data_IF_324469517070
#
_entry.id   IF_324469517070
#
_cell.length_a   1.000
_cell.length_b   1.000
_cell.length_c   1.000
_cell.angle_alpha   90.00
_cell.angle_beta   90.00
_cell.angle_gamma   90.00
#
_symmetry.space_group_name_H-M   'P 1'
#
loop_
_entity.id
_entity.type
_entity.pdbx_description
1 polymer ?
#
# COMPACT_ATOMS: atom_id res chain seq x y z
N UNK A 1 19.72 9.24 19.33
CA UNK A 1 19.29 8.19 18.42
C UNK A 1 18.68 8.36 17.53
N UNK A 2 20.03 8.85 16.64
CA UNK A 2 19.36 10.00 14.90
C UNK A 2 19.11 8.87 14.23
N UNK A 3 18.02 8.38 14.16
CA UNK A 3 17.20 8.13 13.03
C UNK A 3 17.94 8.41 11.64
N UNK A 4 18.85 7.40 10.94
CA UNK A 4 19.53 7.69 9.71
C UNK A 4 18.43 8.38 8.84
N UNK A 5 18.35 9.63 9.23
CA UNK A 5 17.51 10.09 7.91
C UNK A 5 18.24 10.10 6.34
N UNK A 6 18.16 8.83 6.34
CA UNK A 6 18.33 8.16 4.52
C UNK A 6 17.64 9.14 3.83
N UNK A 7 18.60 10.25 3.17
CA UNK A 7 18.51 11.12 2.12
C UNK A 7 17.97 10.26 1.23
N UNK A 8 16.28 10.20 0.99
CA UNK A 8 15.44 9.56 0.56
C UNK A 8 14.94 11.09 -0.81
N UNK A 9 14.99 10.87 -2.07
CA UNK A 9 14.67 11.77 -3.10
C UNK A 9 13.08 11.30 -2.81
N UNK A 10 11.86 12.13 -1.98
CA UNK A 10 10.89 11.76 -2.12
C UNK A 10 10.48 12.14 -3.09
N UNK A 11 10.92 13.29 -3.73
CA UNK A 11 10.00 14.16 -5.12
C UNK A 11 10.00 12.95 -6.42
N UNK A 12 11.39 12.34 -6.10
CA UNK A 12 11.50 11.23 -7.49
C UNK A 12 11.26 10.54 -7.11
N UNK A 13 10.68 9.59 -5.78
CA UNK A 13 10.17 8.65 -5.49
C UNK A 13 8.50 8.71 -5.91
N UNK A 14 7.79 9.74 -5.73
CA UNK A 14 6.58 10.70 -5.57
C UNK A 14 6.42 10.27 -7.29
N UNK A 15 7.19 10.56 -8.01
CA UNK A 15 6.71 11.28 -9.53
C UNK A 15 6.93 9.84 -9.98
N UNK A 16 7.77 8.75 -10.15
CA UNK A 16 7.84 7.35 -10.56
C UNK A 16 6.68 6.14 -9.72
N UNK A 17 6.30 6.75 -8.93
CA UNK A 17 5.38 5.88 -8.48
C UNK A 17 4.15 6.24 -9.39
N UNK A 18 3.80 7.73 -9.32
CA UNK A 18 2.97 8.54 -10.35
C UNK A 18 2.58 7.92 -11.51
N UNK A 19 3.55 8.17 -11.57
CA UNK A 19 4.30 7.59 -13.49
C UNK A 19 3.27 5.75 -13.61
N UNK A 20 3.52 5.06 -12.73
CA UNK A 20 3.01 3.94 -12.33
C UNK A 20 1.83 3.42 -11.96
N UNK A 21 1.42 4.72 -11.19
CA UNK A 21 -0.60 4.38 -11.11
C UNK A 21 -1.35 4.83 -12.20
N UNK A 22 -0.81 5.46 -12.53
CA UNK A 22 -1.36 6.59 -14.03
C UNK A 22 -2.76 7.19 -13.66
N UNK A 23 -3.79 6.71 -14.51
CA UNK A 23 -5.15 6.94 -13.86
C UNK A 23 -5.66 6.66 -12.57
N UNK A 24 -4.77 5.95 -11.23
CA UNK A 24 -5.12 5.91 -10.13
C UNK A 24 -4.22 6.57 -9.15
N UNK A 25 -3.96 7.82 -9.78
CA UNK A 25 -2.96 8.59 -9.06
C UNK A 25 -3.85 9.39 -7.60
N UNK A 26 -4.77 8.87 -7.44
CA UNK A 26 -5.72 9.07 -6.60
C UNK A 26 -4.98 8.49 -5.32
N UNK A 27 -5.03 7.07 -5.17
CA UNK A 27 -4.33 5.96 -4.14
C UNK A 27 -3.19 6.61 -3.86
N UNK A 28 -2.60 7.80 -4.38
CA UNK A 28 -0.92 7.36 -3.73
C UNK A 28 -0.72 7.62 -2.10
N UNK A 29 0.44 6.97 -1.77
CA UNK A 29 0.20 7.00 -0.15
C UNK A 29 0.65 7.60 0.64
N UNK A 30 -0.11 8.63 0.58
CA UNK A 30 0.84 9.88 1.56
C UNK A 30 1.34 9.72 3.08
N UNK A 31 0.29 8.62 3.36
CA UNK A 31 1.11 8.23 4.68
C UNK A 31 2.42 7.76 5.12
N UNK A 32 2.68 6.74 3.89
CA UNK A 32 3.45 5.95 4.25
C UNK A 32 4.54 6.73 3.33
N UNK A 33 4.28 7.69 2.61
CA UNK A 33 5.65 8.74 2.10
C UNK A 33 5.93 9.64 3.40
N UNK A 34 5.29 10.25 4.39
CA UNK A 34 5.91 11.07 5.43
C UNK A 34 6.27 10.12 6.49
N UNK A 35 5.69 8.83 6.73
CA UNK A 35 6.10 8.48 7.86
C UNK A 35 6.98 7.19 7.50
N UNK A 36 7.20 6.59 6.29
CA UNK A 36 7.85 5.30 6.05
C UNK A 36 8.33 5.33 4.67
N UNK A 37 9.07 6.57 4.35
CA UNK A 37 9.92 6.42 2.98
C UNK A 37 10.72 5.58 2.60
N UNK A 38 11.21 5.06 3.40
CA UNK A 38 12.05 3.65 3.31
C UNK A 38 11.45 2.72 2.68
N UNK A 39 9.71 2.39 3.26
CA UNK A 39 8.69 1.50 2.28
C UNK A 39 8.33 1.64 1.11
N UNK A 40 8.33 3.05 0.78
CA UNK A 40 7.87 4.18 -0.21
C UNK A 40 9.01 3.70 -1.21
N UNK A 41 10.08 3.69 -1.18
CA UNK A 41 11.37 3.36 -2.16
C UNK A 41 11.07 2.07 -2.16
N UNK A 42 10.95 0.83 -1.53
CA UNK A 42 10.90 -0.62 -1.88
C UNK A 42 9.26 -0.51 -2.84
N UNK A 43 8.62 -0.17 -2.19
CA UNK A 43 7.16 -0.34 -3.49
C UNK A 43 7.58 0.32 -4.43
N UNK A 44 7.99 1.61 -4.93
CA UNK A 44 8.87 1.59 -6.43
C UNK A 44 9.23 1.13 -6.57
N UNK A 45 10.28 0.62 -6.61
CA UNK A 45 11.27 -0.69 -6.91
C UNK A 45 10.45 -1.65 -7.21
N UNK A 46 9.79 -2.41 -6.28
CA UNK A 46 9.13 -3.59 -6.71
C UNK A 46 8.20 -3.17 -7.55
N UNK A 47 7.26 -2.27 -7.66
CA UNK A 47 6.22 -1.86 -8.72
C UNK A 47 6.24 -3.06 -9.78
N UNK A 48 5.04 -3.11 -10.47
CA UNK A 48 4.89 -3.93 -11.21
C UNK A 48 5.50 -5.50 -11.06
N UNK A 49 5.95 -6.02 -10.00
CA UNK A 49 6.57 -7.11 -10.00
C UNK A 49 6.34 -8.24 -9.04
N UNK A 50 5.85 -8.98 -8.99
CA UNK A 50 5.22 -9.93 -8.46
C UNK A 50 6.22 -10.15 -6.99
N UNK A 51 7.38 -9.62 -6.48
CA UNK A 51 7.61 -9.43 -5.37
C UNK A 51 7.34 -8.72 -4.08
N UNK A 52 6.34 -7.44 -4.83
CA UNK A 52 5.50 -6.15 -4.31
C UNK A 52 4.69 -7.03 -3.27
N UNK A 53 4.31 -7.64 -4.14
CA UNK A 53 2.87 -8.69 -3.06
C UNK A 53 3.38 -9.40 -1.89
N UNK A 54 4.62 -10.05 -2.00
CA UNK A 54 5.80 -10.76 -0.71
C UNK A 54 5.91 -9.15 0.26
N UNK A 55 6.05 -8.55 0.01
CA UNK A 55 6.74 -6.90 0.51
C UNK A 55 5.19 -6.79 1.68
N UNK A 56 3.92 -6.29 0.44
CA UNK A 56 2.92 -5.91 0.95
C UNK A 56 2.10 -6.89 2.18
N UNK A 57 2.81 -8.18 1.69
CA UNK A 57 2.07 -9.32 2.75
C UNK A 57 2.67 -9.45 3.73
N UNK A 58 4.39 -9.27 4.04
CA UNK A 58 5.13 -9.24 5.50
C UNK A 58 4.83 -7.92 5.86
N UNK A 59 4.69 -6.67 5.32
CA UNK A 59 4.05 -5.67 6.23
C UNK A 59 2.85 -5.37 6.69
N UNK A 60 2.20 -6.48 6.41
CA UNK A 60 0.37 -6.74 6.62
C UNK A 60 0.20 -7.78 7.79
N UNK A 61 1.41 -8.69 8.03
CA UNK A 61 0.90 -9.92 8.64
C UNK A 61 1.60 -9.69 10.05
N UNK A 62 2.30 -9.36 10.39
CA UNK A 62 2.78 -8.04 11.49
C UNK A 62 2.89 -9.34 12.84
N UNK A 63 3.42 -10.55 12.52
CA UNK A 63 3.53 -11.67 13.50
C UNK A 63 4.64 -11.75 14.44
N UNK A 64 5.23 -10.26 14.77
CA UNK A 64 6.05 -10.50 15.61
C UNK A 64 5.62 -9.82 17.03
N UNK A 65 5.56 -10.56 17.91
CA UNK A 65 5.74 -9.98 19.49
C UNK A 65 6.70 -8.88 19.97
N UNK A 66 5.91 -7.84 20.23
CA UNK A 66 6.37 -6.56 20.71
C UNK A 66 6.23 -5.72 19.65
N UNK A 67 5.74 -5.74 18.33
CA UNK A 67 5.47 -4.37 17.70
C UNK A 67 4.50 -3.59 17.85
N UNK A 68 3.99 -2.57 17.65
CA UNK A 68 2.61 -2.04 17.41
C UNK A 68 2.72 -1.90 15.60
N UNK A 69 1.66 -2.57 15.47
CA UNK A 69 1.09 -2.50 14.08
C UNK A 69 1.27 -0.82 13.38
N UNK A 70 0.73 -0.94 12.07
CA UNK A 70 0.52 0.36 11.54
C UNK A 70 -0.38 1.12 11.70
N UNK A 71 -0.28 2.14 11.99
CA UNK A 71 -1.73 2.93 12.02
C UNK A 71 -2.45 3.30 11.22
N UNK A 72 -3.92 3.32 11.28
CA UNK A 72 -5.00 2.72 10.38
C UNK A 72 -4.86 3.36 9.31
N UNK A 73 -4.69 4.30 8.76
CA UNK A 73 -4.25 5.32 7.65
C UNK A 73 -3.14 4.57 6.89
N UNK A 74 -2.05 4.33 7.29
CA UNK A 74 -0.67 3.53 5.99
C UNK A 74 -1.22 2.66 6.60
N UNK A 75 -2.54 1.38 6.99
CA UNK A 75 -2.79 -0.03 6.60
C UNK A 75 -3.50 0.17 5.68
N UNK A 76 -4.11 1.25 5.87
CA UNK A 76 -5.26 1.52 4.30
C UNK A 76 -4.40 1.95 3.20
N UNK A 77 -3.43 2.65 3.07
CA UNK A 77 -2.24 3.03 1.93
C UNK A 77 -1.86 2.00 1.50
N UNK A 78 -1.50 0.73 2.04
CA UNK A 78 -0.74 -0.70 1.79
C UNK A 78 -1.57 -1.57 1.31
N UNK A 79 -3.32 -1.49 1.35
CA UNK A 79 -3.95 -2.25 1.06
C UNK A 79 -4.31 -1.72 -0.11
N UNK A 80 -5.19 -0.68 -0.19
CA UNK A 80 -5.10 0.51 -1.57
C UNK A 80 -3.83 -0.20 -2.78
N UNK A 81 -2.56 -0.38 -2.55
CA UNK A 81 -1.65 -0.15 -3.38
C UNK A 81 -1.65 -1.93 -3.51
N UNK A 82 -2.49 -2.50 -3.01
CA UNK A 82 -2.03 -3.77 -2.81
C UNK A 82 -3.48 -4.62 -3.97
N UNK A 83 -4.27 -3.87 -3.25
CA UNK A 83 -5.58 -4.46 -4.33
C UNK A 83 -5.27 -3.69 -6.09
N UNK A 84 -4.98 -2.07 -5.98
CA UNK A 84 -4.44 -2.09 -7.48
C UNK A 84 -3.83 -2.74 -8.32
N UNK A 85 -2.44 -3.24 -7.36
CA UNK A 85 -1.53 -4.09 -7.90
C UNK A 85 -1.85 -5.31 -8.74
N UNK A 86 -3.10 -6.01 -7.28
CA UNK A 86 -3.29 -7.50 -8.26
C UNK A 86 -4.91 -7.37 -9.06
N UNK A 87 -5.42 -5.94 -9.26
CA UNK A 87 -6.23 -5.86 -10.53
C UNK A 87 -5.32 -5.54 -11.30
N UNK A 88 -4.61 -4.60 -11.43
CA UNK A 88 -3.08 -4.62 -12.67
C UNK A 88 -2.80 -6.19 -13.23
N UNK A 89 -2.92 -7.23 -12.57
CA UNK A 89 -2.81 -8.89 -12.70
C UNK A 89 -0.91 -8.69 -12.63
N UNK A 90 -0.51 -8.11 -11.81
CA UNK A 90 1.06 -8.37 -11.58
C UNK A 90 1.04 -9.13 -10.27
N UNK A 91 0.04 -9.69 -9.55
CA UNK A 91 -0.12 -10.36 -8.47
C UNK A 91 -0.46 -12.06 -9.48
N UNK A 92 0.70 -12.95 -9.31
CA UNK A 92 -0.06 -14.66 -9.78
C UNK A 92 -1.48 -14.55 -9.02
N UNK A 93 -2.08 -14.88 -9.68
CA UNK A 93 -3.94 -15.89 -9.01
C UNK A 93 -3.36 -17.06 -7.89
N UNK A 94 -2.87 -16.37 -6.74
CA UNK A 94 -2.71 -16.73 -5.38
C UNK A 94 -3.98 -17.51 -4.58
N UNK A 95 -3.92 -19.13 -5.23
CA UNK A 95 -4.64 -19.77 -4.36
C UNK A 95 -4.24 -19.76 -2.39
N UNK A 96 -4.72 -19.28 -2.05
CA UNK A 96 -5.34 -19.02 -0.11
C UNK A 96 -4.60 -18.61 0.85
N UNK A 97 -4.65 -17.38 1.95
CA UNK A 97 -4.27 -17.73 3.31
C UNK A 97 -3.65 -16.22 3.82
N UNK A 98 -3.67 -14.97 2.71
CA UNK A 98 -3.76 -13.91 3.47
C UNK A 98 -5.32 -12.92 3.40
N UNK A 99 -5.83 -13.00 4.81
CA UNK A 99 -7.23 -12.57 4.92
C UNK A 99 -7.69 -10.96 4.26
N UNK A 100 -6.75 -10.59 3.45
CA UNK A 100 -6.73 -9.31 2.88
C UNK A 100 -6.78 -9.27 1.86
N UNK A 101 -5.95 -10.42 0.89
CA UNK A 101 -6.48 -10.75 -0.48
C UNK A 101 -7.90 -11.23 -1.09
N UNK A 102 -8.30 -11.29 0.02
CA UNK A 102 -10.22 -12.24 -0.15
C UNK A 102 -11.36 -11.05 0.13
N UNK A 103 -11.13 -9.57 -0.27
CA UNK A 103 -12.00 -8.62 -0.77
C UNK A 103 -12.06 -8.62 -2.30
N UNK A 104 -12.14 -9.84 -2.75
CA UNK A 104 -12.56 -10.01 -4.41
C UNK A 104 -14.10 -10.40 -4.16
N UNK A 105 -14.98 -9.37 -3.93
CA UNK A 105 -15.85 -9.19 -4.03
C UNK A 105 -16.48 -7.56 -4.26
N UNK A 106 -15.90 -7.14 -5.41
CA UNK A 106 -17.02 -5.84 -6.11
C UNK A 106 -18.16 -4.47 -5.07
N UNK A 107 -17.59 -4.97 -3.74
CA UNK A 107 -18.79 -3.74 -3.35
C UNK A 107 -17.98 -2.49 -2.38
N UNK A 108 -16.58 -2.07 -2.42
CA UNK A 108 -15.98 -1.37 -1.34
C UNK A 108 -15.67 0.47 -1.89
N UNK A 109 -16.15 0.23 -2.87
CA UNK A 109 -16.29 1.79 -3.14
C UNK A 109 -17.37 2.47 -3.35
N UNK A 110 -18.59 1.86 -2.37
CA UNK A 110 -20.10 2.47 -2.57
C UNK A 110 -20.35 3.34 -1.29
N UNK A 111 -19.39 3.73 -0.12
CA UNK A 111 -19.53 4.49 0.96
C UNK A 111 -18.70 5.38 1.01
N UNK A 112 -18.52 6.14 0.17
CA UNK A 112 -18.55 7.81 -0.13
C UNK A 112 -19.84 8.49 0.64
N UNK A 113 -20.05 9.07 1.59
CA UNK A 113 -21.03 10.31 1.32
C UNK A 113 -22.35 10.16 1.17
N UNK A 114 -22.95 9.26 2.90
CA UNK A 114 -24.50 9.71 3.18
C UNK A 114 -24.45 11.04 4.12
N UNK A 115 -24.94 12.16 3.88
CA UNK A 115 -25.21 13.34 4.27
C UNK A 115 -26.27 12.66 4.97
N UNK A 116 -27.10 12.93 6.64
CA UNK A 116 -28.44 13.38 6.85
C UNK A 116 -28.24 13.24 8.39
N UNK A 117 -28.04 14.19 9.18
CA UNK A 117 -29.28 14.93 9.77
C UNK A 117 -30.20 14.34 10.66
N UNK A 118 -29.74 14.67 11.59
CA UNK A 118 -30.83 14.57 12.93
C UNK A 118 -30.20 16.18 13.92
#
# INVERSE_FOLDING_TARGET
MEEQQASFDIPALKARLLGHLGPHADIYPVNIEQKFPRILARIVDLWGTPALDGLLSDLMVSDRPGRQGFPGPVAMDLFRLSTLHGSLGFTPPKVTGTGWSGIDDAELFKHGLTKGRQ
#
